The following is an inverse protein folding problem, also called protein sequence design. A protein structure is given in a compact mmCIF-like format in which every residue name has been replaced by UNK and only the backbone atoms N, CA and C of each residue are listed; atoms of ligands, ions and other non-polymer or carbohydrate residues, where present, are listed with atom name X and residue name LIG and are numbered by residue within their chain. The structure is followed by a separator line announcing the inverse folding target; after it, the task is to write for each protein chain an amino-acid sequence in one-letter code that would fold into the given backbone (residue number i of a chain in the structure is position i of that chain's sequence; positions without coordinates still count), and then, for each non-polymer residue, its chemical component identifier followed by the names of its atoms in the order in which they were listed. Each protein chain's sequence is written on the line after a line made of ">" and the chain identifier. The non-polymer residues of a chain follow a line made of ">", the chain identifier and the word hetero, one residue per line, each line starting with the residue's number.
data_IF_668300515250
#
_entry.id   IF_668300515250
#
_cell.length_a   1.000
_cell.length_b   1.000
_cell.length_c   1.000
_cell.angle_alpha   90.00
_cell.angle_beta   90.00
_cell.angle_gamma   90.00
#
_symmetry.space_group_name_H-M   'P 1'
#
loop_
_entity.id
_entity.type
_entity.pdbx_description
1 polymer ?
#
# COMPACT_ATOMS: atom_id res chain seq x y z
N UNK A 1 13.16 27.09 11.65
CA UNK A 1 13.27 25.77 11.45
C UNK A 1 11.61 25.66 11.24
N UNK A 2 10.62 26.33 12.08
CA UNK A 2 9.05 26.22 12.08
C UNK A 2 8.70 26.88 10.68
N UNK A 3 8.94 27.88 10.40
CA UNK A 3 9.15 28.34 8.97
C UNK A 3 8.85 27.31 7.89
N UNK A 4 9.78 26.51 7.64
CA UNK A 4 10.25 25.33 7.14
C UNK A 4 9.02 24.91 7.08
N UNK A 5 9.04 23.93 8.19
CA UNK A 5 8.22 23.17 8.48
C UNK A 5 6.91 22.87 8.39
N UNK A 6 6.44 24.49 8.48
CA UNK A 6 4.79 25.36 8.40
C UNK A 6 4.48 25.24 6.65
N UNK A 7 5.81 25.66 6.22
CA UNK A 7 5.70 25.94 4.39
C UNK A 7 5.87 24.46 3.98
N UNK A 8 6.72 23.19 4.02
CA UNK A 8 6.57 21.80 3.76
C UNK A 8 4.86 21.38 4.27
N UNK A 9 4.54 21.42 5.52
CA UNK A 9 3.39 21.07 5.53
C UNK A 9 2.57 21.32 4.93
N UNK A 10 2.54 22.66 4.44
CA UNK A 10 1.58 23.54 3.44
C UNK A 10 1.37 23.20 2.28
N UNK A 11 2.75 22.96 1.37
CA UNK A 11 2.87 22.22 0.34
C UNK A 11 2.24 20.48 0.26
N UNK A 12 2.89 19.64 0.95
CA UNK A 12 2.43 18.50 1.11
C UNK A 12 0.99 18.19 1.46
N UNK A 13 0.64 19.46 2.02
CA UNK A 13 -1.34 19.55 2.58
C UNK A 13 -1.74 19.62 0.51
N UNK A 14 -1.41 21.10 -0.06
CA UNK A 14 -1.89 21.03 -1.19
C UNK A 14 -1.46 20.46 -2.38
N UNK A 15 -0.35 19.16 -2.23
CA UNK A 15 0.27 18.19 -2.88
C UNK A 15 -0.59 16.84 -2.71
N UNK A 16 -0.97 16.29 -1.43
CA UNK A 16 -1.79 15.64 -0.67
C UNK A 16 -3.14 15.72 -0.77
N UNK A 17 -3.85 17.26 -1.32
CA UNK A 17 -4.77 17.59 -1.15
C UNK A 17 -6.15 16.91 -2.07
N UNK A 18 -6.92 17.77 -2.21
CA UNK A 18 -8.19 17.50 -2.85
C UNK A 18 -7.91 17.27 -4.61
N UNK A 19 -7.22 18.41 -5.22
CA UNK A 19 -6.74 17.90 -6.31
C UNK A 19 -6.20 16.82 -6.97
N UNK A 20 -5.32 16.18 -6.47
CA UNK A 20 -4.72 15.25 -6.73
C UNK A 20 -5.67 14.03 -6.57
N UNK A 21 -6.45 13.98 -5.14
CA UNK A 21 -7.39 12.73 -5.13
C UNK A 21 -8.50 12.83 -5.86
N UNK A 22 -8.75 13.72 -6.29
CA UNK A 22 -10.15 13.96 -7.22
C UNK A 22 -9.44 13.12 -8.76
N UNK A 23 -8.21 13.56 -9.08
CA UNK A 23 -7.65 12.99 -9.96
C UNK A 23 -7.53 11.08 -10.13
N UNK A 24 -7.08 11.15 -9.17
CA UNK A 24 -6.47 9.78 -8.47
C UNK A 24 -7.63 8.75 -8.47
N UNK A 25 -8.85 8.98 -7.64
CA UNK A 25 -10.10 8.29 -7.96
C UNK A 25 -10.86 9.02 -9.11
N UNK A 26 -11.10 10.10 -9.23
CA UNK A 26 -11.75 10.30 -10.83
C UNK A 26 -11.23 9.31 -11.57
N UNK A 27 -9.56 9.36 -12.59
CA UNK A 27 -9.21 8.60 -13.10
C UNK A 27 -9.09 7.72 -12.98
N UNK A 28 -9.06 6.94 -11.57
CA UNK A 28 -9.15 5.10 -11.57
C UNK A 28 -10.47 4.99 -12.36
N UNK A 29 -11.78 5.46 -11.39
CA UNK A 29 -13.31 5.46 -11.77
C UNK A 29 -13.68 5.68 -13.41
N UNK A 30 -13.17 6.47 -13.90
CA UNK A 30 -12.99 6.81 -15.19
C UNK A 30 -12.90 5.41 -15.94
N UNK A 31 -11.44 5.42 -15.57
CA UNK A 31 -10.92 3.95 -16.63
C UNK A 31 -11.66 2.85 -16.02
N UNK A 32 -11.92 2.12 -15.05
CA UNK A 32 -12.83 1.29 -14.42
C UNK A 32 -14.04 1.09 -15.56
N UNK A 33 -15.14 2.12 -15.26
CA UNK A 33 -16.49 2.05 -15.96
C UNK A 33 -15.74 2.14 -17.52
N UNK A 34 -14.67 2.90 -18.18
CA UNK A 34 -14.59 2.80 -19.87
C UNK A 34 -14.74 1.51 -20.24
N UNK A 35 -13.81 0.75 -19.14
CA UNK A 35 -13.62 -0.77 -19.50
C UNK A 35 -14.53 -1.56 -19.05
N UNK A 36 -15.77 -1.38 -18.35
CA UNK A 36 -16.65 -1.75 -17.50
C UNK A 36 -16.38 -2.79 -17.07
N UNK A 37 -15.83 -2.56 -16.31
CA UNK A 37 -15.32 -4.00 -14.57
C UNK A 37 -14.42 -4.98 -15.56
N UNK A 38 -13.87 -4.66 -16.76
CA UNK A 38 -13.93 -6.38 -17.48
C UNK A 38 -12.29 -7.04 -16.73
N UNK A 39 -11.25 -6.32 -16.31
CA UNK A 39 -10.30 -6.95 -15.47
C UNK A 39 -11.00 -7.78 -14.39
N UNK A 40 -11.85 -7.80 -13.75
CA UNK A 40 -12.58 -8.37 -12.61
C UNK A 40 -13.22 -9.30 -12.89
N UNK A 41 -13.60 -9.76 -14.28
CA UNK A 41 -13.98 -10.60 -14.82
C UNK A 41 -13.05 -12.14 -15.17
N UNK A 42 -11.98 -11.50 -14.74
CA UNK A 42 -10.38 -12.47 -15.21
C UNK A 42 -9.64 -12.76 -14.12
N UNK A 43 -10.12 -12.59 -12.54
CA UNK A 43 -9.78 -12.85 -11.71
C UNK A 43 -8.81 -13.95 -11.54
N UNK A 44 -9.69 -15.02 -12.56
CA UNK A 44 -8.84 -16.72 -11.56
C UNK A 44 -8.21 -16.39 -12.74
N UNK A 45 -8.31 -15.92 -14.04
CA UNK A 45 -6.84 -15.80 -14.67
C UNK A 45 -5.77 -15.32 -14.72
N UNK A 46 -5.80 -14.02 -13.55
CA UNK A 46 -4.78 -13.82 -13.21
C UNK A 46 -4.35 -14.10 -11.91
N UNK A 47 -4.72 -15.11 -11.20
CA UNK A 47 -4.22 -16.18 -9.97
C UNK A 47 -3.44 -17.00 -11.27
N UNK A 48 -3.92 -17.56 -11.78
CA UNK A 48 -3.41 -18.31 -13.23
C UNK A 48 -1.99 -18.09 -13.69
N UNK A 49 -1.94 -16.67 -14.11
CA UNK A 49 -0.98 -16.12 -14.54
C UNK A 49 -0.02 -15.81 -13.44
N UNK A 50 -0.28 -15.62 -12.22
CA UNK A 50 0.41 -15.12 -10.97
C UNK A 50 1.27 -16.80 -10.11
N UNK A 51 0.45 -17.55 -11.04
CA UNK A 51 1.25 -19.21 -10.50
C UNK A 51 2.52 -19.90 -11.66
N UNK A 52 2.64 -18.48 -12.73
CA UNK A 52 3.37 -19.32 -13.78
C UNK A 52 2.94 -20.34 -14.91
N UNK A 53 1.36 -20.22 -15.07
CA UNK A 53 0.91 -21.23 -15.96
C UNK A 53 1.27 -20.88 -17.33
N UNK A 54 1.40 -19.35 -17.30
CA UNK A 54 1.52 -18.92 -19.02
C UNK A 54 3.05 -18.09 -19.32
N UNK A 55 4.19 -18.82 -18.22
CA UNK A 55 5.19 -18.24 -18.13
C UNK A 55 6.20 -19.17 -19.89
N UNK A 56 7.13 -18.46 -19.96
CA UNK A 56 7.41 -18.29 -21.46
C UNK A 56 8.88 -18.07 -21.05
N UNK A 57 10.12 -18.77 -20.91
CA UNK A 57 11.66 -18.46 -20.19
C UNK A 57 12.09 -17.90 -21.53
N UNK A 58 11.63 -18.11 -22.92
CA UNK A 58 12.29 -16.73 -23.76
C UNK A 58 11.41 -15.72 -23.51
N UNK A 59 10.32 -15.14 -22.59
CA UNK A 59 10.10 -14.08 -22.62
C UNK A 59 10.76 -13.00 -22.44
N UNK A 60 11.00 -11.56 -22.04
CA UNK A 60 11.49 -10.51 -21.66
C UNK A 60 11.70 -9.92 -20.26
N UNK A 61 12.56 -9.89 -19.53
CA UNK A 61 12.13 -9.43 -18.50
C UNK A 61 13.48 -9.89 -16.69
N UNK A 62 13.49 -9.70 -15.80
CA UNK A 62 14.41 -9.90 -14.98
C UNK A 62 13.48 -10.73 -14.21
N UNK A 63 12.34 -10.81 -13.50
CA UNK A 63 11.62 -11.79 -12.52
C UNK A 63 10.29 -12.04 -13.15
N UNK A 64 10.08 -13.30 -11.95
CA UNK A 64 8.74 -14.02 -12.83
C UNK A 64 7.47 -12.78 -12.08
N UNK A 65 6.16 -13.07 -12.91
CA UNK A 65 4.74 -12.59 -12.19
C UNK A 65 4.55 -12.59 -10.71
N UNK A 66 5.23 -13.61 -10.01
CA UNK A 66 4.67 -13.74 -8.38
C UNK A 66 5.62 -12.90 -7.60
N UNK A 67 7.30 -13.15 -8.38
CA UNK A 67 7.94 -12.16 -8.04
C UNK A 67 7.70 -10.92 -7.74
N UNK A 68 7.21 -9.97 -9.10
CA UNK A 68 6.66 -8.58 -9.40
C UNK A 68 6.24 -7.96 -8.53
N UNK A 69 4.45 -9.08 -8.28
CA UNK A 69 3.65 -8.73 -7.32
C UNK A 69 4.24 -8.77 -6.06
N UNK A 70 4.78 -9.95 -5.48
CA UNK A 70 5.48 -10.30 -4.28
C UNK A 70 6.61 -8.96 -3.42
N UNK A 71 7.43 -8.17 -4.94
CA UNK A 71 8.04 -7.02 -4.63
C UNK A 71 7.34 -6.01 -4.71
N UNK A 72 6.47 -5.73 -5.22
CA UNK A 72 5.34 -4.54 -5.33
C UNK A 72 4.34 -4.35 -3.98
N UNK A 73 4.31 -5.84 -3.48
CA UNK A 73 3.45 -6.19 -2.46
C UNK A 73 4.62 -5.85 -1.05
N UNK A 74 5.72 -5.98 -1.22
CA UNK A 74 6.35 -5.88 0.11
C UNK A 74 6.93 -4.53 -0.01
N UNK A 75 6.70 -3.43 -0.96
CA UNK A 75 6.72 -1.88 -0.55
C UNK A 75 5.28 -1.27 0.18
N UNK A 76 3.81 -2.25 -0.18
CA UNK A 76 2.66 -1.51 0.56
C UNK A 76 2.33 -2.35 1.80
N UNK A 77 2.22 -4.18 1.72
CA UNK A 77 2.34 -4.46 2.53
C UNK A 77 3.16 -4.40 4.32
N UNK A 78 3.12 -3.36 4.97
CA UNK A 78 3.78 -3.39 6.02
C UNK A 78 3.19 -2.49 6.68
N UNK A 79 4.13 -2.04 8.00
CA UNK A 79 3.56 -0.94 9.29
C UNK A 79 2.69 -0.10 8.83
N UNK A 80 3.06 0.60 7.66
CA UNK A 80 2.08 1.66 7.27
C UNK A 80 0.82 1.37 6.69
N UNK A 81 0.46 0.04 6.29
CA UNK A 81 -0.40 0.08 5.99
C UNK A 81 -1.69 -0.24 7.25
N UNK A 82 -0.88 -1.34 8.10
CA UNK A 82 -1.67 -1.47 9.88
C UNK A 82 -1.61 -0.62 10.35
N UNK A 83 -0.47 0.38 10.61
CA UNK A 83 -0.75 1.87 11.01
C UNK A 83 -1.88 3.52 10.20
N UNK A 84 -2.39 2.98 9.20
CA UNK A 84 -2.91 3.74 8.02
C UNK A 84 -4.62 3.28 8.50
N UNK A 85 -4.43 1.66 8.69
CA UNK A 85 -6.06 1.49 9.06
C UNK A 85 -6.05 1.82 10.09
N UNK A 86 -4.96 1.53 11.28
CA UNK A 86 -5.49 2.04 12.95
C UNK A 86 -5.79 3.57 12.84
N UNK A 87 -5.04 4.44 12.15
CA UNK A 87 -5.50 5.79 12.22
C UNK A 87 -6.71 6.25 11.47
N UNK A 88 -7.18 5.95 10.27
CA UNK A 88 -8.41 5.52 9.58
C UNK A 88 -9.58 5.05 10.70
N UNK A 89 -9.52 4.30 11.22
CA UNK A 89 -10.63 3.91 12.77
C UNK A 89 -10.79 5.12 13.83
N UNK A 90 -9.05 5.70 14.04
CA UNK A 90 -9.13 6.74 15.06
C UNK A 90 -9.73 7.67 14.83
N UNK A 91 -9.54 8.64 13.72
CA UNK A 91 -9.93 9.50 13.03
C UNK A 91 -11.13 9.83 12.17
N UNK A 92 -11.63 8.79 11.82
CA UNK A 92 -12.93 8.49 10.95
C UNK A 92 -14.15 7.62 11.40
N UNK A 93 -13.95 6.37 12.79
CA UNK A 93 -14.65 5.42 12.99
C UNK A 93 -14.94 4.72 12.03
N UNK A 94 -15.22 3.30 11.77
CA UNK A 94 -15.53 2.20 11.51
C UNK A 94 -15.72 2.16 10.15
N UNK A 95 -16.24 3.53 9.80
CA UNK A 95 -16.89 3.76 8.17
C UNK A 95 -15.57 4.44 7.22
N UNK A 96 -14.77 4.42 7.89
CA UNK A 96 -13.22 4.77 7.56
C UNK A 96 -12.93 3.64 6.45
N UNK A 97 -12.99 2.48 7.00
CA UNK A 97 -12.89 1.13 6.07
C UNK A 97 -13.66 0.85 4.98
N UNK A 98 -14.86 1.36 4.99
CA UNK A 98 -15.75 0.96 3.86
C UNK A 98 -15.24 1.95 2.64
N UNK A 99 -14.53 3.01 2.60
CA UNK A 99 -14.28 4.04 1.57
C UNK A 99 -12.95 3.74 1.36
N UNK A 100 -11.89 2.89 2.60
CA UNK A 100 -10.74 2.59 2.23
C UNK A 100 -11.09 1.11 1.20
N UNK A 101 -12.51 0.61 0.77
CA UNK A 101 -12.22 -0.67 -0.04
C UNK A 101 -12.42 0.26 -1.29
N UNK A 102 -13.77 0.66 -1.48
CA UNK A 102 -14.03 1.76 -2.64
C UNK A 102 -12.73 1.82 -3.39
N UNK A 103 -11.78 3.08 -2.57
CA UNK A 103 -11.00 2.90 -2.93
C UNK A 103 -9.36 2.16 -3.76
N UNK A 104 -9.82 0.61 -2.66
CA UNK A 104 -9.06 -0.47 -3.18
C UNK A 104 -9.85 -1.00 -4.84
N UNK A 105 -10.44 -1.27 -4.43
CA UNK A 105 -11.59 -1.53 -6.08
C UNK A 105 -11.18 -0.35 -7.22
N UNK A 106 -11.14 0.74 -7.03
CA UNK A 106 -10.79 1.65 -7.68
C UNK A 106 -9.69 1.65 -8.08
N UNK A 107 -8.51 1.75 -7.34
CA UNK A 107 -7.24 0.97 -7.23
C UNK A 107 -6.34 -0.31 -8.00
N UNK A 108 -7.54 -1.41 -8.37
CA UNK A 108 -7.19 -2.52 -8.73
C UNK A 108 -7.27 -2.21 -10.23
N UNK A 109 -8.17 -1.27 -10.62
CA UNK A 109 -8.42 -0.61 -12.07
C UNK A 109 -6.80 0.52 -13.03
N UNK A 110 -6.60 1.56 -11.68
CA UNK A 110 -5.12 1.96 -11.87
C UNK A 110 -4.34 1.31 -12.06
N UNK A 111 -3.96 0.63 -10.73
CA UNK A 111 -2.72 -0.27 -11.36
C UNK A 111 -2.67 -1.85 -12.38
N UNK A 112 -4.11 -2.05 -12.95
CA UNK A 112 -3.95 -2.93 -14.04
C UNK A 112 -3.60 -1.78 -15.09
N UNK A 113 -4.30 -0.81 -15.51
CA UNK A 113 -3.70 -0.42 -16.66
C UNK A 113 -1.90 0.58 -16.64
N UNK A 114 -1.68 0.99 -15.16
CA UNK A 114 0.08 1.27 -14.82
C UNK A 114 0.71 0.47 -15.44
N UNK A 115 0.26 -0.88 -15.09
CA UNK A 115 1.55 -2.04 -15.36
C UNK A 115 1.14 -2.64 -16.63
N UNK A 116 0.03 -2.52 -17.03
CA UNK A 116 -0.18 -2.56 -18.58
C UNK A 116 0.99 -2.16 -19.44
N UNK A 117 0.71 -0.77 -18.87
CA UNK A 117 1.83 0.04 -19.81
C UNK A 117 2.83 0.37 -19.45
N UNK A 118 3.62 -0.08 -18.39
CA UNK A 118 4.89 -0.42 -17.80
C UNK A 118 5.58 -1.67 -18.72
N UNK A 119 4.63 -2.48 -19.42
CA UNK A 119 5.52 -3.64 -20.05
C UNK A 119 5.35 -3.36 -21.69
N UNK A 120 3.91 -2.24 -21.78
CA UNK A 120 3.72 -2.06 -23.55
C UNK A 120 4.96 -0.94 -23.79
N UNK A 121 5.08 -0.22 -23.19
CA UNK A 121 6.40 1.01 -22.88
C UNK A 121 7.56 0.59 -22.28
N UNK A 122 8.18 -0.33 -22.30
CA UNK A 122 9.31 -0.53 -21.90
C UNK A 122 10.67 0.13 -22.18
N UNK A 123 11.88 0.69 -21.94
CA UNK A 123 12.90 0.73 -22.32
C UNK A 123 13.94 0.28 -21.69
N UNK A 124 15.04 0.69 -22.18
CA UNK A 124 16.56 -0.20 -21.61
C UNK A 124 17.16 0.48 -20.45
N UNK A 125 17.75 0.05 -19.60
CA UNK A 125 18.47 0.85 -18.60
C UNK A 125 19.87 1.02 -18.93
N UNK A 126 21.04 1.87 -18.64
CA UNK A 126 22.60 2.19 -18.55
C UNK A 126 23.45 0.63 -18.79
N UNK A 127 22.62 -0.51 -18.17
CA UNK A 127 22.90 -1.87 -18.27
C UNK A 127 22.67 -2.69 -19.74
N UNK A 128 21.51 -2.00 -20.31
CA UNK A 128 20.81 -2.67 -21.68
C UNK A 128 19.87 -3.96 -20.93
N UNK A 129 19.67 -3.65 -19.90
CA UNK A 129 18.43 -4.41 -19.41
C UNK A 129 16.91 -3.64 -19.98
N UNK A 130 15.68 -4.81 -19.90
CA UNK A 130 14.84 -4.37 -20.45
C UNK A 130 14.53 -3.79 -18.71
N UNK A 131 13.27 -2.50 -18.75
CA UNK A 131 12.92 -1.81 -17.23
C UNK A 131 11.72 -1.08 -17.78
N UNK A 132 11.15 -1.04 -17.11
CA UNK A 132 9.63 -0.53 -16.80
C UNK A 132 9.24 0.50 -16.33
N UNK A 133 8.12 1.05 -16.33
CA UNK A 133 7.32 2.23 -15.23
C UNK A 133 7.14 3.48 -15.80
N UNK A 134 6.83 4.54 -15.04
CA UNK A 134 6.30 5.49 -15.50
C UNK A 134 6.75 6.26 -15.93
N UNK A 135 8.20 6.53 -15.83
CA UNK A 135 9.59 7.56 -16.69
C UNK A 135 9.49 6.53 -17.91
N UNK A 136 8.91 4.94 -18.17
CA UNK A 136 9.48 4.84 -19.25
C UNK A 136 8.08 4.99 -20.21
N UNK A 137 6.71 5.16 -19.92
CA UNK A 137 5.90 4.57 -20.57
C UNK A 137 5.56 6.31 -21.37
N UNK A 138 6.07 7.13 -20.16
CA UNK A 138 5.81 8.62 -20.16
C UNK A 138 6.66 9.33 -21.43
N UNK A 139 8.02 8.61 -21.49
CA UNK A 139 9.67 8.90 -22.51
C UNK A 139 8.33 8.02 -24.40
N UNK A 140 8.75 6.89 -23.77
CA UNK A 140 8.26 5.98 -24.95
C UNK A 140 6.90 6.05 -25.42
N UNK A 141 5.84 6.13 -24.38
CA UNK A 141 4.35 6.60 -24.91
C UNK A 141 3.69 8.07 -25.31
N UNK A 142 4.47 9.14 -24.61
CA UNK A 142 3.39 10.38 -24.59
C UNK A 142 4.73 11.22 -25.96
N UNK A 143 6.03 10.30 -25.84
CA UNK A 143 7.01 11.12 -26.80
C UNK A 143 7.82 11.82 -25.96
N UNK A 144 8.93 12.15 -26.32
CA UNK A 144 10.44 13.12 -25.78
C UNK A 144 9.97 14.29 -25.14
N UNK A 145 8.40 14.81 -25.90
CA UNK A 145 8.24 16.90 -25.42
C UNK A 145 7.94 16.49 -24.08
N UNK A 146 7.64 15.31 -23.40
CA UNK A 146 6.94 15.00 -21.84
C UNK A 146 8.24 14.58 -21.18
N UNK A 147 9.51 14.32 -21.72
CA UNK A 147 10.65 13.76 -20.95
C UNK A 147 10.73 14.82 -19.60
N UNK A 148 10.15 16.38 -19.18
CA UNK A 148 10.35 17.20 -18.08
C UNK A 148 10.01 16.04 -17.35
N UNK A 149 8.56 16.16 -17.83
CA UNK A 149 7.73 14.92 -16.39
C UNK A 149 8.00 13.25 -16.22
N UNK A 150 8.88 13.39 -17.20
CA UNK A 150 9.41 11.76 -16.52
C UNK A 150 10.90 12.19 -15.73
N UNK A 151 11.56 13.16 -15.87
CA UNK A 151 12.49 13.30 -15.09
C UNK A 151 12.10 13.96 -13.76
N UNK A 152 10.87 15.30 -13.71
CA UNK A 152 10.03 15.06 -13.04
C UNK A 152 9.70 13.56 -11.67
N UNK A 153 8.82 13.09 -12.07
CA UNK A 153 8.72 12.04 -11.78
C UNK A 153 9.64 10.97 -11.55
N UNK A 154 11.37 10.80 -12.28
CA UNK A 154 12.46 9.91 -11.31
C UNK A 154 13.08 10.72 -10.18
N UNK A 155 12.79 12.16 -10.11
CA UNK A 155 13.61 12.92 -9.24
C UNK A 155 12.70 12.97 -7.88
N UNK A 156 11.42 12.72 -7.56
CA UNK A 156 10.18 12.61 -6.92
C UNK A 156 10.13 11.56 -6.67
N UNK A 157 10.47 10.47 -7.28
CA UNK A 157 10.39 8.77 -6.92
C UNK A 157 11.81 8.36 -5.80
N UNK A 158 12.88 9.39 -6.63
CA UNK A 158 14.35 8.92 -5.74
C UNK A 158 13.82 9.91 -3.71
N UNK A 159 13.33 11.02 -3.85
CA UNK A 159 12.94 11.54 -2.82
C UNK A 159 11.91 10.35 -2.03
N UNK A 160 10.76 10.13 -2.87
CA UNK A 160 9.47 9.60 -2.20
C UNK A 160 9.77 8.32 -1.52
N UNK A 161 10.73 7.49 -2.25
CA UNK A 161 10.96 5.93 -2.11
C UNK A 161 11.68 5.72 -0.71
N UNK A 162 12.35 7.09 -0.42
CA UNK A 162 13.24 7.15 1.22
C UNK A 162 12.60 6.41 1.94
N UNK A 163 12.50 5.27 2.78
CA UNK A 163 12.72 4.34 3.96
C UNK A 163 12.40 5.18 5.18
N UNK A 164 12.35 6.68 5.28
CA UNK A 164 12.00 7.15 6.57
C UNK A 164 11.36 6.59 7.48
N UNK A 165 9.60 6.55 6.59
CA UNK A 165 8.73 6.55 7.69
C UNK A 165 8.51 4.90 8.01
N UNK A 166 9.06 3.91 7.29
CA UNK A 166 8.79 2.68 7.66
C UNK A 166 10.28 2.49 8.75
N UNK A 167 11.30 3.17 8.86
CA UNK A 167 12.24 3.08 9.87
C UNK A 167 12.27 3.47 10.88
N UNK A 168 11.38 4.69 10.69
CA UNK A 168 10.83 5.48 11.96
C UNK A 168 9.85 4.32 13.01
N UNK A 169 8.95 3.94 12.45
CA UNK A 169 7.72 3.46 12.07
C UNK A 169 8.51 1.65 13.28
N UNK A 170 9.02 1.32 12.62
CA UNK A 170 9.85 -0.02 13.18
C UNK A 170 10.79 0.34 14.55
N UNK A 171 11.12 1.38 14.22
CA UNK A 171 11.79 1.31 15.65
C UNK A 171 11.36 1.97 16.84
N UNK A 172 9.70 2.94 16.60
CA UNK A 172 9.04 2.78 17.66
C UNK A 172 8.25 1.78 18.33
N UNK A 173 8.05 0.97 17.21
CA UNK A 173 7.64 -0.29 17.48
C UNK A 173 8.38 -1.09 18.53
N UNK A 174 9.90 -1.62 18.04
CA UNK A 174 10.53 -2.44 18.73
C UNK A 174 11.00 -1.42 20.18
N UNK A 175 10.81 -0.02 20.49
CA UNK A 175 10.63 0.60 21.75
C UNK A 175 9.64 0.47 22.28
N UNK A 176 8.35 0.46 22.23
CA UNK A 176 7.09 0.67 22.56
C UNK A 176 6.72 -1.12 23.23
N UNK A 177 6.86 -1.77 22.39
CA UNK A 177 7.13 -3.43 22.27
C UNK A 177 8.07 -4.24 23.24
N UNK A 178 8.90 -4.25 22.87
CA UNK A 178 10.11 -5.02 23.43
C UNK A 178 11.08 -4.11 24.91
N UNK A 179 11.63 -2.90 24.21
CA UNK A 179 13.00 -2.19 25.11
C UNK A 179 12.45 -1.38 26.12
N UNK A 180 10.73 -0.78 26.01
CA UNK A 180 10.73 -0.11 26.93
C UNK A 180 10.13 -1.07 28.43
N UNK A 181 9.11 -1.76 27.77
CA UNK A 181 8.22 -2.93 28.85
C UNK A 181 9.78 -3.45 29.22
N UNK A 182 10.44 -4.33 29.07
CA UNK A 182 12.01 -4.86 29.42
C UNK A 182 12.81 -3.68 30.22
N UNK A 183 12.48 -2.41 29.95
CA UNK A 183 13.59 -1.55 31.10
C UNK A 183 15.19 -1.57 30.33
N UNK A 184 15.50 -1.59 29.19
CA UNK A 184 16.43 -1.34 28.25
C UNK A 184 16.69 -0.31 27.50
N UNK A 185 15.67 0.58 27.19
CA UNK A 185 15.55 1.65 26.76
C UNK A 185 15.91 2.85 26.96
N UNK A 186 17.29 3.28 26.13
CA UNK A 186 18.34 4.05 26.52
C UNK A 186 18.22 5.29 25.54
N UNK A 187 17.35 5.78 25.02
CA UNK A 187 17.00 6.63 24.13
C UNK A 187 18.20 6.68 22.72
N UNK A 188 18.78 7.78 22.80
CA UNK A 188 19.49 7.70 21.08
C UNK A 188 20.43 6.81 21.08
N UNK A 189 21.13 5.97 22.13
CA UNK A 189 21.32 4.89 21.58
C UNK A 189 20.98 3.61 21.17
N UNK A 190 19.68 3.40 21.90
CA UNK A 190 18.80 2.08 21.33
C UNK A 190 18.08 2.83 20.02
N UNK A 191 18.12 3.55 19.33
CA UNK A 191 17.25 4.15 17.99
C UNK A 191 18.90 3.99 16.95
N UNK A 192 19.97 4.48 17.38
CA UNK A 192 20.81 4.00 16.73
C UNK A 192 21.53 2.98 16.38
N UNK A 193 21.71 1.92 17.68
CA UNK A 193 21.55 0.64 17.56
C UNK A 193 20.61 -0.28 16.17
N UNK A 194 19.41 0.12 16.87
CA UNK A 194 18.05 -0.52 16.06
C UNK A 194 18.57 0.13 14.16
N UNK A 195 18.72 1.32 14.17
CA UNK A 195 19.02 1.78 12.93
C UNK A 195 20.48 1.12 12.52
N UNK A 196 21.62 1.14 13.03
CA UNK A 196 22.30 0.76 12.36
C UNK A 196 22.11 -1.22 12.16
N UNK A 197 21.45 -1.66 12.54
CA UNK A 197 21.15 -3.45 12.03
C UNK A 197 20.19 -3.22 11.35
N UNK A 198 19.20 -2.41 10.92
CA UNK A 198 18.34 -2.14 10.13
C UNK A 198 18.99 -2.25 8.39
N UNK A 199 19.70 -0.67 8.93
CA UNK A 199 20.94 -0.73 7.69
C UNK A 199 21.62 -1.34 6.76
N UNK A 200 22.23 -2.19 7.87
CA UNK A 200 22.88 -3.34 7.70
C UNK A 200 21.92 -4.33 6.82
N UNK A 201 21.13 -5.25 7.72
CA UNK A 201 20.06 -6.36 7.05
C UNK A 201 19.62 -5.60 5.93
N UNK A 202 19.05 -4.46 5.62
CA UNK A 202 18.59 -3.75 4.25
C UNK A 202 19.73 -3.94 3.28
N UNK A 203 20.96 -3.48 3.46
CA UNK A 203 22.09 -3.49 2.91
C UNK A 203 22.42 -4.78 2.31
N UNK A 204 22.53 -6.15 2.73
CA UNK A 204 22.95 -7.54 2.34
C UNK A 204 21.69 -7.62 0.89
N UNK A 205 20.53 -7.46 1.42
CA UNK A 205 19.31 -7.71 0.58
C UNK A 205 19.49 -6.42 -0.83
N UNK A 206 19.31 -5.12 -0.62
CA UNK A 206 19.66 -4.33 -1.78
C UNK A 206 20.95 -4.46 -2.43
N UNK A 207 22.56 -4.49 -1.71
CA UNK A 207 23.23 -4.67 -2.66
C UNK A 207 23.26 -5.81 -3.63
N UNK A 208 22.32 -6.90 -3.38
CA UNK A 208 22.28 -7.73 -4.65
C UNK A 208 21.44 -7.79 -5.84
N UNK A 209 20.85 -6.73 -6.02
CA UNK A 209 20.26 -6.03 -7.28
C UNK A 209 18.79 -6.40 -6.87
N UNK A 210 17.85 -6.30 -8.39
CA UNK A 210 16.56 -6.55 -8.14
C UNK A 210 16.59 -7.98 -8.24
N UNK A 211 17.42 -8.95 -8.77
CA UNK A 211 16.83 -10.40 -8.29
C UNK A 211 17.10 -10.92 -6.64
N UNK A 212 18.19 -10.39 -5.88
CA UNK A 212 17.97 -10.67 -4.79
C UNK A 212 16.94 -10.22 -3.98
N UNK A 213 16.47 -8.95 -4.61
CA UNK A 213 15.28 -8.48 -3.45
C UNK A 213 14.12 -8.97 -3.97
N UNK A 214 13.99 -9.36 -5.16
CA UNK A 214 12.64 -10.18 -5.83
C UNK A 214 12.67 -11.59 -5.03
N UNK A 215 14.12 -12.13 -4.66
CA UNK A 215 13.74 -13.46 -4.05
C UNK A 215 13.84 -13.22 -2.79
N UNK A 216 14.10 -12.47 -2.18
CA UNK A 216 13.56 -12.05 -0.52
C UNK A 216 12.15 -11.78 -0.34
N UNK A 217 11.46 -10.96 -1.12
CA UNK A 217 10.25 -10.11 -1.22
C UNK A 217 9.07 -11.35 -1.24
N UNK A 218 9.62 -12.59 -2.55
CA UNK A 218 8.68 -13.89 -2.70
C UNK A 218 8.54 -14.66 -1.70
N UNK A 219 9.60 -14.89 -0.59
CA UNK A 219 9.70 -15.40 0.44
C UNK A 219 9.23 -15.20 1.78
N UNK A 220 9.42 -13.60 1.73
CA UNK A 220 8.84 -12.86 2.88
C UNK A 220 7.25 -12.70 3.11
N UNK A 221 7.13 -12.25 1.91
CA UNK A 221 5.60 -11.29 2.01
C UNK A 221 4.82 -12.55 1.93
N UNK A 222 4.49 -13.55 1.44
CA UNK A 222 3.77 -14.72 1.81
C UNK A 222 3.61 -15.24 3.34
N UNK A 223 4.43 -15.15 3.21
CA UNK A 223 5.03 -15.40 4.81
C UNK A 223 4.15 -14.72 5.95
N UNK A 224 5.31 -13.30 5.69
CA UNK A 224 4.22 -12.49 6.58
C UNK A 224 2.82 -12.41 6.65
N UNK A 225 2.78 -12.54 5.53
CA UNK A 225 0.83 -12.44 5.43
C UNK A 225 0.37 -13.42 5.33
N UNK A 226 0.73 -14.84 5.82
CA UNK A 226 -0.20 -15.79 6.24
C UNK A 226 0.07 -16.34 7.62
N UNK A 227 1.40 -15.38 8.26
CA UNK A 227 1.72 -15.43 9.43
C UNK A 227 0.21 -14.37 10.47
N UNK A 228 0.48 -13.31 9.61
CA UNK A 228 -0.34 -12.48 10.10
C UNK A 228 -2.18 -12.76 9.96
N UNK A 229 -2.48 -13.28 9.07
CA UNK A 229 -4.01 -14.25 8.83
C UNK A 229 -4.39 -14.74 9.72
N UNK A 230 -3.23 -15.72 10.21
CA UNK A 230 -3.40 -17.00 11.45
C UNK A 230 -3.50 -15.98 12.28
N UNK A 231 -3.06 -15.15 12.95
CA UNK A 231 -2.88 -14.76 13.72
C UNK A 231 -4.26 -13.88 14.17
N UNK A 232 -4.99 -12.84 13.41
CA UNK A 232 -5.72 -12.22 13.15
C UNK A 232 -7.45 -13.50 13.09
N UNK A 233 -7.00 -14.26 12.69
CA UNK A 233 -8.30 -15.28 12.77
C UNK A 233 -8.31 -16.02 14.04
N UNK A 234 -7.43 -16.67 14.56
CA UNK A 234 -7.58 -16.82 15.98
C UNK A 234 -8.04 -15.81 16.84
N UNK A 235 -7.85 -14.16 16.81
CA UNK A 235 -8.51 -13.20 17.39
C UNK A 235 -10.01 -13.00 17.27
N UNK A 236 -10.53 -13.44 15.57
CA UNK A 236 -11.63 -13.03 15.12
C UNK A 236 -12.69 -14.39 15.96
N UNK A 237 -12.43 -15.57 16.24
CA UNK A 237 -12.31 -16.39 16.66
C UNK A 237 -12.89 -16.66 18.02
N UNK A 238 -12.25 -15.86 18.78
CA UNK A 238 -12.18 -15.50 20.21
C UNK A 238 -13.45 -14.89 20.27
N UNK A 239 -13.59 -13.95 19.39
CA UNK A 239 -14.28 -12.77 18.93
C UNK A 239 -15.30 -12.91 18.29
N UNK A 240 -16.19 -14.09 18.07
CA UNK A 240 -16.71 -14.30 16.88
C UNK A 240 -18.38 -13.93 16.82
N UNK A 241 -18.79 -13.74 18.01
CA UNK A 241 -19.75 -12.99 18.35
C UNK A 241 -20.34 -11.80 18.21
N UNK A 242 -19.44 -11.21 18.40
CA UNK A 242 -19.05 -9.48 17.68
C UNK A 242 -18.69 -9.04 16.64
N UNK A 243 -18.45 -10.28 15.89
CA UNK A 243 -17.66 -9.77 14.14
C UNK A 243 -18.80 -9.36 13.34
N UNK A 244 -19.89 -10.45 12.99
CA UNK A 244 -21.12 -9.87 12.76
C UNK A 244 -21.17 -8.42 13.02
N UNK A 245 -21.33 -7.66 14.09
CA UNK A 245 -21.71 -6.79 15.02
C UNK A 245 -20.77 -5.68 13.97
N UNK A 246 -19.56 -5.40 13.85
CA UNK A 246 -18.65 -4.36 13.35
C UNK A 246 -18.38 -4.37 12.03
N UNK A 247 -18.32 -5.56 11.24
CA UNK A 247 -18.97 -5.80 9.75
C UNK A 247 -20.08 -5.25 9.41
N UNK A 248 -20.89 -5.40 10.05
CA UNK A 248 -22.24 -4.21 9.99
C UNK A 248 -22.05 -3.11 10.28
N UNK A 249 -21.11 -2.17 11.22
CA UNK A 249 -21.26 -1.14 12.08
C UNK A 249 -19.61 -0.53 10.77
N UNK A 250 -19.35 -1.04 9.86
CA UNK A 250 -18.28 -0.42 8.79
C UNK A 250 -19.36 -0.11 7.61
N UNK A 251 -20.15 -0.56 7.34
CA UNK A 251 -21.00 -0.31 6.17
C UNK A 251 -21.86 0.80 6.72
N UNK A 252 -22.62 0.42 7.98
CA UNK A 252 -23.79 1.59 8.25
C UNK A 252 -23.07 2.84 8.69
N UNK A 253 -22.16 2.94 9.82
CA UNK A 253 -21.30 4.23 9.66
C UNK A 253 -20.78 4.87 8.81
N UNK A 254 -20.08 4.24 7.45
CA UNK A 254 -20.10 4.69 5.92
C UNK A 254 -20.47 5.97 5.60
N UNK A 255 -21.91 5.58 5.61
CA UNK A 255 -22.98 6.56 5.40
C UNK A 255 -23.73 7.24 6.67
N UNK A 256 -23.72 6.89 7.87
CA UNK A 256 -23.89 7.98 9.05
C UNK A 256 -22.89 8.98 9.25
N UNK A 257 -21.68 8.44 9.11
CA UNK A 257 -20.91 8.99 9.72
C UNK A 257 -20.52 9.07 11.67
N UNK A 258 -21.59 8.53 12.11
CA UNK A 258 -21.55 9.03 13.64
C UNK A 258 -20.20 9.06 14.59
N UNK A 259 -19.21 8.63 14.08
CA UNK A 259 -18.07 8.89 14.95
C UNK A 259 -17.13 9.35 14.26
N UNK A 260 -16.95 10.20 12.92
CA UNK A 260 -16.52 11.06 12.74
C UNK A 260 -16.03 12.50 13.09
N UNK A 261 -14.75 13.25 13.76
CA UNK A 261 -14.93 14.27 14.39
C UNK A 261 -14.26 15.21 13.58
N UNK A 262 -13.76 14.98 12.03
CA UNK A 262 -13.21 15.32 11.62
C UNK A 262 -13.44 16.89 10.33
N UNK A 263 -13.23 17.30 9.55
CA UNK A 263 -14.10 18.20 8.89
C UNK A 263 -15.01 18.02 8.20
N UNK A 264 -15.94 18.89 8.13
CA UNK A 264 -17.02 18.32 6.89
C UNK A 264 -16.53 18.98 6.03
N UNK A 265 -17.00 18.32 4.61
CA UNK A 265 -16.67 18.43 3.41
C UNK A 265 -17.93 18.10 2.22
N UNK A 266 -18.21 18.48 0.75
CA UNK A 266 -18.84 18.80 0.24
C UNK A 266 -20.07 17.99 0.22
N UNK A 267 -21.05 17.53 1.48
CA UNK A 267 -22.25 16.69 1.63
C UNK A 267 -21.78 16.58 3.20
N UNK A 268 -21.09 16.85 4.05
CA UNK A 268 -20.91 17.06 5.17
C UNK A 268 -20.35 16.05 5.89
N UNK A 269 -20.55 15.77 7.30
CA UNK A 269 -19.30 15.02 7.95
C UNK A 269 -19.41 13.86 7.17
N UNK A 270 -20.24 13.10 6.28
CA UNK A 270 -20.51 12.19 5.60
C UNK A 270 -18.73 12.43 4.29
N UNK A 271 -19.08 13.54 3.76
CA UNK A 271 -18.26 13.84 2.63
C UNK A 271 -17.03 13.75 3.37
N UNK A 272 -16.29 14.15 4.69
CA UNK A 272 -15.10 14.78 5.46
C UNK A 272 -14.59 12.74 5.39
N UNK A 273 -15.51 11.82 6.29
CA UNK A 273 -15.07 10.36 5.93
C UNK A 273 -14.58 10.42 4.88
N UNK A 274 -15.48 10.09 3.63
CA UNK A 274 -15.21 9.54 2.30
C UNK A 274 -13.80 9.92 2.16
N UNK A 275 -13.17 11.76 2.10
CA UNK A 275 -12.01 11.83 1.66
C UNK A 275 -11.37 11.26 2.66
N UNK A 276 -11.48 10.93 3.75
CA UNK A 276 -10.80 10.35 4.98
C UNK A 276 -10.06 8.74 4.52
N UNK A 277 -11.10 7.80 4.40
CA UNK A 277 -11.36 6.81 4.13
C UNK A 277 -10.34 6.45 2.88
N UNK A 278 -11.17 7.13 1.24
CA UNK A 278 -10.59 7.21 0.31
C UNK A 278 -9.05 7.76 0.60
N UNK A 279 -8.45 8.60 0.72
CA UNK A 279 -6.74 9.36 1.45
C UNK A 279 -6.05 8.01 1.87
N UNK A 280 -6.58 7.48 3.06
CA UNK A 280 -6.19 6.06 3.22
C UNK A 280 -5.61 5.29 3.01
N UNK A 281 -6.72 4.43 2.20
CA UNK A 281 -7.09 3.62 1.08
C UNK A 281 -5.68 3.71 0.03
N UNK A 282 -5.66 4.89 -0.60
CA UNK A 282 -5.00 4.76 -1.85
C UNK A 282 -3.57 5.16 -1.27
N UNK A 283 -3.13 5.18 0.26
CA UNK A 283 -1.71 5.22 0.70
C UNK A 283 -1.44 3.63 0.82
N UNK A 284 -2.04 3.31 1.06
CA UNK A 284 -2.23 1.82 1.90
C UNK A 284 -1.98 1.35 0.33
N UNK A 285 -2.98 0.97 -0.66
CA UNK A 285 -3.02 0.01 -2.16
C UNK A 285 -1.58 0.91 -2.85
N UNK A 286 -1.41 2.09 -2.86
CA UNK A 286 -0.15 2.68 -4.15
C UNK A 286 -0.71 3.13 -5.39
N UNK A 287 -2.34 2.65 -5.42
CA UNK A 287 -2.62 3.12 -6.48
C UNK A 287 -2.17 4.51 -6.90
N UNK A 288 -2.05 4.90 -7.89
CA UNK A 288 -1.33 5.67 -9.26
C UNK A 288 -0.21 6.77 -8.07
N UNK A 289 0.41 5.85 -7.82
CA UNK A 289 2.05 6.39 -7.17
C UNK A 289 2.50 6.35 -7.85
N UNK A 290 2.48 5.26 -8.67
CA UNK A 290 3.40 4.80 -10.11
C UNK A 290 4.80 3.74 -9.56
N UNK A 291 4.93 3.62 -8.13
CA UNK A 291 5.70 2.61 -7.83
C UNK A 291 5.90 1.46 -8.40
N UNK A 292 4.52 0.95 -7.74
CA UNK A 292 4.38 -0.89 -8.42
C UNK A 292 4.71 -0.93 -10.04
N UNK A 293 3.91 -0.31 -10.94
CA UNK A 293 4.48 -0.62 -12.24
C UNK A 293 6.07 -0.75 -12.47
N UNK A 294 6.73 -0.25 -11.44
CA UNK A 294 8.44 -0.45 -11.74
C UNK A 294 8.89 -1.73 -11.84
N UNK A 295 8.30 -2.21 -10.65
CA UNK A 295 8.32 -4.07 -10.39
C UNK A 295 7.30 -4.94 -11.55
N UNK A 296 6.73 -4.42 -11.54
CA UNK A 296 5.83 -5.34 -12.97
C UNK A 296 6.51 -4.62 -14.18
N UNK A 297 6.78 -3.77 -14.54
CA UNK A 297 7.86 -3.53 -15.53
C UNK A 297 8.86 -4.09 -15.99
N UNK A 298 9.69 -5.22 -14.83
CA UNK A 298 10.43 -5.84 -14.97
C UNK A 298 10.35 -7.35 -14.97
N UNK A 299 8.94 -7.92 -15.38
CA UNK A 299 8.22 -8.95 -15.41
C UNK A 299 8.78 -9.52 -16.14
N UNK A 300 8.94 -10.94 -16.73
CA UNK A 300 9.34 -11.82 -17.87
C UNK A 300 7.87 -11.88 -18.75
N UNK A 301 7.59 -11.51 -19.17
CA UNK A 301 6.34 -11.59 -19.98
C UNK A 301 6.53 -10.36 -21.20
N UNK A 302 6.18 -10.71 -22.34
CA UNK A 302 5.76 -10.21 -23.54
C UNK A 302 4.29 -9.72 -24.16
N UNK A 303 3.48 -10.09 -23.08
CA UNK A 303 1.52 -9.77 -23.06
C UNK A 303 1.45 -8.93 -21.93
N UNK A 304 1.15 -7.53 -22.12
CA UNK A 304 1.51 -6.51 -21.38
C UNK A 304 -0.06 -6.82 -20.46
N UNK A 305 -0.97 -7.18 -20.63
CA UNK A 305 -2.43 -7.36 -20.08
C UNK A 305 -2.31 -8.57 -19.12
N UNK A 306 -1.15 -9.26 -19.31
CA UNK A 306 -1.39 -10.88 -18.15
C UNK A 306 -0.27 -10.25 -17.10
N UNK A 307 0.60 -8.62 -17.14
CA UNK A 307 0.84 -8.44 -15.95
C UNK A 307 -0.27 -7.59 -15.31
N UNK A 308 -0.97 -6.78 -16.35
CA UNK A 308 -2.08 -5.44 -15.78
C UNK A 308 -2.72 -6.81 -14.56
N UNK A 309 -3.40 -7.76 -15.16
CA UNK A 309 -3.94 -8.66 -14.40
C UNK A 309 -3.26 -9.21 -12.77
N UNK A 310 -2.13 -9.05 -13.12
CA UNK A 310 -1.55 -9.54 -12.11
C UNK A 310 -1.36 -8.59 -10.70
N UNK A 311 -0.97 -7.27 -11.51
CA UNK A 311 -0.65 -6.14 -10.71
C UNK A 311 -1.92 -5.86 -10.16
N UNK A 312 -3.34 -5.64 -10.60
CA UNK A 312 -4.66 -5.44 -9.83
C UNK A 312 -4.87 -6.51 -8.79
N UNK A 313 -3.69 -7.71 -8.44
CA UNK A 313 -4.37 -7.94 -7.13
C UNK A 313 -3.62 -7.71 -6.42
N UNK A 314 -3.02 -6.75 -5.88
CA UNK A 314 -1.64 -6.09 -5.05
C UNK A 314 -2.95 -5.20 -4.24
N UNK A 315 -3.93 -4.55 -4.40
CA UNK A 315 -4.88 -3.92 -3.76
C UNK A 315 -6.57 -4.94 -3.11
N UNK A 316 -6.15 -5.78 -3.78
CA UNK A 316 -6.99 -6.86 -3.58
C UNK A 316 -6.30 -7.29 -2.33
N UNK A 317 -5.44 -8.27 -2.58
CA UNK A 317 -5.18 -8.43 -1.26
C UNK A 317 -4.20 -7.66 -0.28
N UNK A 318 -3.79 -6.65 -0.07
CA UNK A 318 -3.83 -5.52 0.62
C UNK A 318 -4.39 -4.80 1.58
N UNK A 319 -5.84 -4.54 0.82
CA UNK A 319 -6.71 -3.60 1.37
C UNK A 319 -7.84 -4.14 1.47
N UNK A 320 -8.17 -5.12 0.89
CA UNK A 320 -9.80 -5.86 0.87
C UNK A 320 -9.42 -7.20 1.82
N UNK A 321 -8.19 -7.86 1.53
CA UNK A 321 -8.11 -8.60 2.74
C UNK A 321 -7.36 -8.43 3.79
N UNK A 322 -6.03 -8.22 3.88
CA UNK A 322 -5.03 -7.24 5.20
C UNK A 322 -5.59 -6.69 5.69
N UNK A 323 -5.73 -5.16 5.21
CA UNK A 323 -6.57 -4.03 5.79
C UNK A 323 -7.54 -4.35 6.72
N UNK A 324 -8.74 -5.25 6.02
CA UNK A 324 -9.67 -5.51 6.06
C UNK A 324 -9.94 -6.32 7.86
N UNK A 325 -8.94 -7.24 7.77
CA UNK A 325 -8.61 -8.15 9.06
C UNK A 325 -8.47 -7.55 10.19
N UNK A 326 -7.37 -6.28 9.63
CA UNK A 326 -6.54 -5.56 10.80
C UNK A 326 -7.61 -4.74 11.15
N UNK A 327 -8.56 -3.83 10.56
CA UNK A 327 -9.87 -3.58 10.80
C UNK A 327 -10.45 -4.03 11.77
N UNK A 328 -11.03 -5.65 11.86
CA UNK A 328 -11.56 -6.29 12.28
C UNK A 328 -11.22 -6.24 13.23
N UNK A 329 -9.71 -6.96 13.50
CA UNK A 329 -9.19 -7.03 14.82
C UNK A 329 -9.21 -5.94 15.81
N UNK A 330 -9.12 -4.71 15.62
CA UNK A 330 -8.60 -3.12 16.19
C UNK A 330 -10.31 -3.04 16.75
N UNK A 331 -11.22 -3.26 15.41
CA UNK A 331 -12.68 -3.46 16.20
C UNK A 331 -12.84 -3.96 17.16
N UNK A 332 -13.08 -5.30 17.50
CA UNK A 332 -13.84 -6.71 17.93
C UNK A 332 -12.81 -6.24 19.33
N UNK A 333 -11.79 -6.23 19.29
CA UNK A 333 -11.35 -5.28 21.23
C UNK A 333 -11.89 -4.59 21.44
N UNK A 334 -12.68 -3.69 21.04
CA UNK A 334 -12.35 -2.36 21.41
C UNK A 334 -11.40 -1.91 21.87
N UNK A 335 -10.51 -1.60 20.87
CA UNK A 335 -9.00 -0.69 21.89
C UNK A 335 -9.35 0.56 20.76
N UNK A 336 -10.08 0.58 19.86
CA UNK A 336 -10.38 1.39 19.10
C UNK A 336 -11.45 2.79 20.07
N UNK A 337 -12.04 2.47 20.93
CA UNK A 337 -12.78 3.78 22.06
C UNK A 337 -12.10 4.11 22.97
N UNK A 338 -10.92 3.40 23.05
CA UNK A 338 -10.73 3.22 24.66
C UNK A 338 -8.85 4.17 24.29
N UNK A 339 -7.92 4.22 23.30
CA UNK A 339 -7.23 4.38 23.39
C UNK A 339 -7.03 5.41 22.59
N UNK A 340 -6.08 6.33 23.41
CA UNK A 340 -5.00 8.00 22.85
C UNK A 340 -4.06 7.57 22.25
N UNK A 341 -3.78 6.16 21.80
CA UNK A 341 -2.62 5.60 21.20
C UNK A 341 -2.59 5.37 19.64
N UNK A 342 -1.53 5.89 18.67
CA UNK A 342 -1.96 6.12 17.55
C UNK A 342 -0.96 4.96 16.88
N UNK A 343 -1.86 4.42 15.42
CA UNK A 343 -0.97 3.73 14.42
C UNK A 343 -0.10 2.32 14.77
N UNK A 344 0.85 1.95 14.67
CA UNK A 344 0.94 0.53 14.40
C UNK A 344 0.13 0.49 16.12
N UNK A 345 0.90 0.98 17.05
CA UNK A 345 1.00 0.50 18.79
C UNK A 345 -0.63 0.14 18.86
N UNK A 346 -1.41 0.75 18.71
CA UNK A 346 -3.25 0.46 18.40
C UNK A 346 -3.38 -0.53 18.14
N UNK A 347 -2.81 -1.10 16.83
CA UNK A 347 -2.97 -2.86 16.58
C UNK A 347 -2.51 -3.95 17.24
N UNK A 348 -0.87 -3.09 17.89
CA UNK A 348 -0.68 -4.23 19.01
C UNK A 348 -1.13 -4.18 20.07
N UNK A 349 -1.55 -3.08 20.46
CA UNK A 349 -2.36 -3.62 21.92
C UNK A 349 -3.66 -4.38 21.41
N UNK A 350 -4.62 -3.81 20.44
CA UNK A 350 -5.53 -5.04 20.05
C UNK A 350 -4.80 -6.48 19.85
N UNK A 351 -3.57 -6.73 19.27
CA UNK A 351 -3.26 -8.50 19.64
C UNK A 351 -3.01 -8.56 20.95
N UNK A 352 -2.07 -7.74 21.82
CA UNK A 352 -2.26 -7.97 23.68
C UNK A 352 -3.42 -8.24 23.90
N UNK A 353 -4.92 -7.55 23.61
CA UNK A 353 -5.86 -7.54 24.57
C UNK A 353 -6.65 -8.43 23.98
N UNK A 354 -6.35 -9.53 23.07
CA UNK A 354 -7.13 -10.08 22.43
C UNK A 354 -7.05 -11.81 23.35
#
# INVERSE_FOLDING_TARGET
>A
METLESFIAKLSSLAWGLPLLIILIGGGLYLLIRIQFLPFRYLFHAVAVLRGKYDDENDEGEISHFQALTTALSATVGMGNIAGVAVAIVLGGPGAVFWMWVSAVIGMSTKFFTATLAVLFRGKDSEGKTQGGPMYFIVEGLGKNWKPLAIFFSISGLIGALPVFNANQLTQAINDILLKPAGLYSGFISDLVIGIVLATVTAIVILGGLSRISKTAEKMVPTMVGLYFVMVIVILGIHIDVVPYYFKLIITDAFAASFYEGDAFLGGVVGGLILLGIKRGAFSNEAGIGTAPMAHGAAKTNEPIREGLVAMLGPAIDTLIVCTLTALAILVTGVWESSGTNGVSLTATAFESA
#
